data_IF_368522492746
#
_entry.id   IF_368522492746
#
_cell.length_a   1.000
_cell.length_b   1.000
_cell.length_c   1.000
_cell.angle_alpha   90.00
_cell.angle_beta   90.00
_cell.angle_gamma   90.00
#
_symmetry.space_group_name_H-M   'P 1'
#
loop_
_entity.id
_entity.type
_entity.pdbx_description
1 polymer ?
#
# COMPACT_ATOMS: atom_id res chain seq x y z
N UNK A 1 -50.30 -35.20 22.02
CA UNK A 1 -49.74 -36.62 22.24
C UNK A 1 -48.94 -36.97 20.63
N UNK A 2 -49.34 -36.94 19.64
CA UNK A 2 -49.23 -37.36 18.13
C UNK A 2 -48.28 -35.81 17.33
N UNK A 3 -48.53 -34.77 17.88
CA UNK A 3 -47.86 -33.89 16.96
C UNK A 3 -46.62 -33.29 17.48
N UNK A 4 -46.50 -33.56 18.88
CA UNK A 4 -45.26 -33.03 19.50
C UNK A 4 -44.11 -34.09 19.51
N UNK A 5 -44.65 -35.33 19.46
CA UNK A 5 -43.61 -36.46 18.46
C UNK A 5 -43.13 -36.67 17.21
N UNK A 6 -44.17 -35.94 16.18
CA UNK A 6 -43.89 -35.99 15.14
C UNK A 6 -42.88 -34.89 14.63
N UNK A 7 -43.02 -33.74 15.43
CA UNK A 7 -41.82 -32.56 15.63
C UNK A 7 -40.56 -32.86 15.96
N UNK A 8 -40.53 -33.92 17.32
CA UNK A 8 -39.43 -34.42 17.72
C UNK A 8 -38.59 -35.24 16.79
N UNK A 9 -39.61 -36.52 15.77
CA UNK A 9 -38.67 -37.13 14.71
C UNK A 9 -38.23 -36.14 13.50
N UNK A 10 -38.93 -35.24 13.26
CA UNK A 10 -38.99 -34.51 12.32
C UNK A 10 -37.18 -33.96 12.20
N UNK A 11 -37.38 -33.29 13.45
CA UNK A 11 -35.85 -32.42 13.80
C UNK A 11 -34.80 -33.00 14.14
N UNK A 12 -35.00 -34.97 14.54
CA UNK A 12 -34.02 -35.64 14.48
C UNK A 12 -33.16 -36.02 13.21
N UNK A 13 -34.10 -36.63 12.13
CA UNK A 13 -33.75 -36.53 11.21
C UNK A 13 -33.33 -35.65 10.35
N UNK A 14 -33.47 -34.01 10.48
CA UNK A 14 -33.26 -32.81 10.04
C UNK A 14 -31.69 -33.24 10.63
N UNK A 15 -31.32 -33.64 12.33
CA UNK A 15 -30.36 -33.71 12.62
C UNK A 15 -29.32 -34.45 12.21
N UNK A 16 -30.02 -35.53 12.22
CA UNK A 16 -28.94 -36.97 11.48
C UNK A 16 -28.58 -36.68 9.94
N UNK A 17 -29.07 -36.07 8.81
CA UNK A 17 -28.78 -35.60 7.80
C UNK A 17 -28.33 -34.05 7.92
N UNK A 18 -28.11 -33.32 8.62
CA UNK A 18 -27.08 -32.17 9.04
C UNK A 18 -25.86 -33.13 9.42
N UNK A 19 -25.66 -33.73 10.06
CA UNK A 19 -24.62 -34.00 10.71
C UNK A 19 -23.92 -35.63 9.67
N UNK A 20 -24.78 -36.29 9.11
CA UNK A 20 -24.21 -37.08 7.77
C UNK A 20 -23.64 -35.98 6.46
N UNK A 21 -24.20 -34.97 6.10
CA UNK A 21 -24.12 -34.08 5.64
C UNK A 21 -22.88 -33.20 5.79
N UNK A 22 -22.68 -32.73 7.01
CA UNK A 22 -21.09 -32.48 7.54
C UNK A 22 -20.16 -33.42 7.42
N UNK A 23 -20.58 -34.90 7.89
CA UNK A 23 -19.41 -35.92 7.94
C UNK A 23 -18.86 -36.10 6.51
N UNK A 24 -19.47 -36.08 6.05
CA UNK A 24 -19.05 -36.52 4.29
C UNK A 24 -18.55 -35.49 3.40
N UNK A 25 -18.18 -33.76 4.12
CA UNK A 25 -18.51 -33.07 3.09
C UNK A 25 -16.77 -33.25 3.03
N UNK A 26 -15.71 -33.79 3.27
CA UNK A 26 -13.97 -34.03 3.16
C UNK A 26 -14.20 -35.59 3.03
N UNK A 27 -12.90 -36.26 2.23
CA UNK A 27 -12.80 -37.89 2.13
C UNK A 27 -12.24 -37.69 3.28
N UNK A 28 -12.53 -39.34 4.00
CA UNK A 28 -11.88 -39.58 5.09
C UNK A 28 -9.88 -40.18 5.15
N UNK A 29 -9.44 -39.78 6.07
CA UNK A 29 -7.96 -39.93 5.98
C UNK A 29 -7.81 -41.51 5.02
N UNK A 30 -6.50 -40.96 4.33
CA UNK A 30 -6.19 -42.63 3.57
C UNK A 30 -5.36 -43.15 4.65
N UNK A 31 -4.77 -44.70 4.33
CA UNK A 31 -4.88 -46.06 5.35
C UNK A 31 -3.10 -45.58 5.57
N UNK A 32 -2.39 -46.46 6.29
CA UNK A 32 -0.89 -46.03 6.32
C UNK A 32 -0.24 -46.47 5.02
N UNK A 33 -0.89 -47.33 4.51
CA UNK A 33 0.02 -48.33 3.13
C UNK A 33 -0.63 -47.36 2.27
N UNK A 34 -2.04 -47.01 1.95
CA UNK A 34 -2.08 -46.41 0.92
C UNK A 34 -1.29 -44.67 1.12
N UNK A 35 -1.17 -44.52 2.02
CA UNK A 35 -0.69 -43.23 1.92
C UNK A 35 0.94 -43.12 1.69
N UNK A 36 1.44 -44.73 1.87
CA UNK A 36 2.93 -44.84 1.37
C UNK A 36 2.84 -45.21 0.23
N UNK A 37 1.86 -45.80 -0.90
CA UNK A 37 1.29 -45.98 -1.58
C UNK A 37 1.45 -44.70 -3.21
N UNK A 38 0.82 -43.76 -2.28
CA UNK A 38 0.60 -42.43 -2.92
C UNK A 38 1.56 -41.73 -2.84
N UNK A 39 2.60 -41.39 -2.17
CA UNK A 39 3.74 -40.98 -1.73
C UNK A 39 4.64 -41.41 -2.76
N UNK A 40 4.83 -42.56 -3.11
CA UNK A 40 5.89 -43.08 -4.08
C UNK A 40 5.34 -42.95 -5.35
N UNK A 41 4.04 -43.05 -5.87
CA UNK A 41 3.53 -42.64 -6.95
C UNK A 41 3.34 -41.33 -7.73
N UNK A 42 3.62 -40.10 -5.95
CA UNK A 42 3.46 -39.05 -6.41
C UNK A 42 5.35 -38.55 -6.72
N UNK A 43 5.88 -39.18 -6.30
CA UNK A 43 7.47 -39.24 -6.67
C UNK A 43 8.15 -39.78 -7.79
N UNK A 44 7.36 -40.36 -8.53
CA UNK A 44 7.66 -40.87 -10.18
C UNK A 44 6.60 -39.70 -10.36
N UNK A 45 6.04 -38.45 -10.31
CA UNK A 45 5.28 -37.50 -10.83
C UNK A 45 3.97 -38.09 -11.43
N UNK A 46 3.32 -38.53 -10.62
CA UNK A 46 1.66 -39.12 -11.07
C UNK A 46 0.86 -37.90 -10.26
N UNK A 47 0.23 -36.95 -10.76
CA UNK A 47 -0.64 -36.03 -10.59
C UNK A 47 -1.45 -36.26 -9.76
N UNK A 48 -2.03 -37.90 -10.29
CA UNK A 48 -3.36 -38.10 -9.50
C UNK A 48 -3.43 -38.61 -7.91
N UNK A 49 -2.27 -39.08 -7.79
CA UNK A 49 -1.59 -39.37 -6.34
C UNK A 49 -1.18 -38.19 -5.38
N UNK A 50 -0.75 -36.94 -6.42
CA UNK A 50 -0.67 -35.38 -5.48
C UNK A 50 -1.94 -35.14 -5.08
N UNK A 51 -3.16 -35.74 -6.07
CA UNK A 51 -4.50 -34.72 -5.64
C UNK A 51 -5.18 -35.50 -4.56
N UNK A 52 -4.92 -36.60 -4.91
CA UNK A 52 -5.55 -37.96 -3.27
C UNK A 52 -4.64 -37.28 -2.06
N UNK A 53 -3.48 -36.97 -2.56
CA UNK A 53 -3.11 -36.94 -0.83
C UNK A 53 -3.16 -35.36 -0.17
N UNK A 54 -3.51 -34.54 -1.50
CA UNK A 54 -4.10 -33.25 -0.78
C UNK A 54 -5.84 -33.29 -0.46
N UNK A 55 -6.49 -34.14 -0.74
CA UNK A 55 -8.01 -34.34 -0.60
C UNK A 55 -8.24 -34.90 0.42
N UNK A 56 -7.77 -36.11 0.72
CA UNK A 56 -7.48 -36.85 2.40
C UNK A 56 -7.06 -36.24 2.89
N UNK A 57 -6.02 -35.02 3.30
CA UNK A 57 -5.72 -34.40 3.93
C UNK A 57 -6.66 -33.27 4.45
N UNK A 58 -7.58 -32.50 3.41
CA UNK A 58 -8.67 -31.39 3.71
C UNK A 58 -8.96 -30.85 5.06
N UNK A 59 -9.32 -32.35 5.89
CA UNK A 59 -9.79 -32.19 7.28
C UNK A 59 -8.08 -31.51 8.23
N UNK A 60 -7.18 -31.90 7.93
CA UNK A 60 -6.34 -31.42 8.66
C UNK A 60 -6.59 -29.69 8.72
N UNK A 61 -6.69 -28.71 7.22
CA UNK A 61 -6.58 -27.47 7.43
C UNK A 61 -7.67 -26.86 7.35
N UNK A 62 -8.89 -27.48 8.07
CA UNK A 62 -10.05 -26.87 9.16
C UNK A 62 -10.16 -27.76 10.04
N UNK A 63 -9.49 -28.10 10.97
CA UNK A 63 -8.96 -28.42 12.00
C UNK A 63 -7.40 -27.48 12.94
N UNK A 64 -6.28 -27.10 11.83
CA UNK A 64 -5.41 -26.16 12.09
C UNK A 64 -5.99 -24.42 12.27
N UNK A 65 -6.96 -24.47 11.19
CA UNK A 65 -7.69 -23.32 11.25
C UNK A 65 -8.11 -22.53 12.10
N UNK A 66 -9.02 -23.50 13.43
CA UNK A 66 -9.58 -23.44 14.70
C UNK A 66 -8.76 -22.69 15.66
N UNK A 67 -7.54 -22.73 15.32
CA UNK A 67 -6.36 -22.21 16.26
C UNK A 67 -6.26 -20.88 15.58
N UNK A 68 -6.78 -20.00 14.66
CA UNK A 68 -6.68 -18.70 14.32
C UNK A 68 -8.18 -17.83 14.06
N UNK A 69 -9.23 -19.05 14.50
CA UNK A 69 -10.23 -18.09 14.72
C UNK A 69 -10.64 -17.00 15.45
N UNK A 70 -9.57 -16.12 16.06
CA UNK A 70 -9.94 -15.21 16.78
C UNK A 70 -8.96 -13.87 16.34
N UNK A 71 -8.33 -14.52 14.82
CA UNK A 71 -7.70 -12.95 14.16
C UNK A 71 -8.75 -11.78 13.57
N UNK A 72 -10.06 -12.15 13.83
CA UNK A 72 -10.47 -11.10 13.12
C UNK A 72 -10.61 -11.16 11.27
N UNK A 73 -10.14 -12.43 11.05
CA UNK A 73 -10.11 -13.09 9.69
C UNK A 73 -11.20 -13.97 9.39
N UNK A 74 -11.65 -13.87 7.61
CA UNK A 74 -13.10 -14.65 7.43
C UNK A 74 -12.61 -16.09 7.74
N UNK A 75 -12.85 -16.77 8.02
CA UNK A 75 -12.89 -18.40 7.86
C UNK A 75 -12.69 -19.51 6.58
N UNK A 76 -13.19 -18.77 5.61
CA UNK A 76 -12.68 -19.45 4.29
C UNK A 76 -11.73 -18.79 3.39
N UNK A 77 -11.03 -17.75 3.97
CA UNK A 77 -9.59 -17.33 3.38
C UNK A 77 -8.85 -18.62 4.12
N UNK A 78 -8.84 -17.99 5.83
CA UNK A 78 -8.33 -19.06 6.16
C UNK A 78 -7.75 -20.74 5.87
N UNK A 79 -9.21 -21.01 5.39
CA UNK A 79 -8.94 -22.08 4.79
C UNK A 79 -8.29 -22.54 3.17
N UNK A 80 -8.53 -21.11 2.39
CA UNK A 80 -7.95 -21.17 1.15
C UNK A 80 -6.37 -20.47 1.44
N UNK A 81 -6.21 -20.18 2.50
CA UNK A 81 -4.47 -19.88 2.85
C UNK A 81 -3.71 -21.16 3.23
N UNK A 82 -4.38 -21.38 4.22
CA UNK A 82 -3.95 -23.09 4.77
C UNK A 82 -4.24 -24.36 3.89
N UNK A 83 -5.22 -24.11 2.47
CA UNK A 83 -4.72 -25.16 1.52
C UNK A 83 -3.41 -25.21 1.18
N UNK A 84 -3.55 -23.97 0.68
CA UNK A 84 -2.03 -23.43 -0.48
C UNK A 84 -0.76 -23.67 0.54
N UNK A 85 -0.97 -24.01 1.96
CA UNK A 85 0.05 -24.66 2.40
C UNK A 85 0.46 -26.16 3.08
N UNK A 86 -1.28 -26.62 2.93
CA UNK A 86 -1.11 -28.46 2.08
C UNK A 86 -0.42 -28.45 1.05
N UNK A 87 -0.78 -27.82 0.03
CA UNK A 87 -0.39 -27.99 -1.43
C UNK A 87 0.99 -28.21 -1.92
N UNK A 88 1.85 -27.38 -0.70
CA UNK A 88 2.92 -26.83 -0.61
C UNK A 88 3.67 -27.97 0.07
N UNK A 89 3.28 -28.47 1.06
CA UNK A 89 3.21 -29.23 2.25
C UNK A 89 3.78 -30.73 1.47
N UNK A 90 2.49 -31.07 0.63
CA UNK A 90 2.45 -32.43 -0.26
C UNK A 90 3.45 -32.48 -1.37
N UNK A 91 3.43 -31.29 -1.89
CA UNK A 91 4.63 -31.01 -3.16
C UNK A 91 6.20 -31.60 -2.45
N UNK A 92 6.36 -30.84 -1.29
CA UNK A 92 7.90 -30.79 -1.08
C UNK A 92 8.21 -31.66 0.17
N UNK A 93 7.44 -32.92 0.74
CA UNK A 93 7.29 -33.55 1.72
C UNK A 93 8.27 -35.00 0.97
N UNK A 94 9.13 -35.46 1.92
CA UNK A 94 9.85 -36.89 1.67
C UNK A 94 10.30 -37.31 2.42
N UNK A 95 9.69 -39.24 1.97
CA UNK A 95 9.53 -40.15 3.09
C UNK A 95 11.52 -40.46 3.26
N UNK A 96 11.12 -40.61 4.54
CA UNK A 96 12.58 -41.01 5.14
C UNK A 96 12.91 -40.06 6.16
N UNK A 97 12.80 -39.09 6.01
CA UNK A 97 13.31 -37.71 7.18
C UNK A 97 12.29 -37.99 8.87
N UNK A 98 12.07 -39.56 8.94
CA UNK A 98 11.25 -39.58 10.28
C UNK A 98 9.90 -38.85 10.92
N UNK A 99 9.45 -38.04 9.79
CA UNK A 99 8.03 -37.20 10.40
C UNK A 99 7.10 -37.84 9.56
N UNK A 100 6.34 -37.90 10.24
CA UNK A 100 4.66 -38.39 9.44
C UNK A 100 4.54 -37.19 8.55
N UNK A 101 3.46 -37.13 7.21
CA UNK A 101 2.82 -36.51 6.49
C UNK A 101 2.37 -35.39 7.19
N UNK A 102 0.79 -35.81 7.64
CA UNK A 102 -0.06 -34.53 8.68
C UNK A 102 1.42 -34.05 9.84
N UNK A 103 2.43 -34.55 10.21
CA UNK A 103 2.37 -33.76 11.43
C UNK A 103 3.72 -32.61 10.24
N UNK A 104 4.41 -33.32 9.47
CA UNK A 104 4.82 -32.31 8.58
C UNK A 104 3.92 -31.07 7.73
N UNK A 105 2.77 -31.42 7.64
CA UNK A 105 1.88 -30.59 7.11
C UNK A 105 1.21 -29.57 7.59
N UNK A 106 0.52 -29.88 8.89
CA UNK A 106 0.26 -28.91 10.12
C UNK A 106 1.37 -28.02 10.04
N UNK A 107 2.38 -28.18 10.23
CA UNK A 107 3.53 -27.21 10.14
C UNK A 107 3.24 -26.12 8.96
N UNK A 108 3.27 -26.65 8.04
CA UNK A 108 3.43 -25.72 6.51
C UNK A 108 1.95 -24.60 6.34
N UNK A 109 0.85 -25.73 7.16
CA UNK A 109 -0.33 -24.83 6.91
C UNK A 109 -0.19 -23.99 7.69
N UNK A 110 0.09 -24.14 8.73
CA UNK A 110 0.29 -22.97 10.28
C UNK A 110 1.33 -21.99 9.97
N UNK A 111 2.27 -21.98 9.09
CA UNK A 111 3.16 -21.16 8.49
C UNK A 111 2.77 -20.65 7.67
N UNK A 112 2.04 -21.09 6.56
CA UNK A 112 1.52 -20.08 5.02
C UNK A 112 0.38 -19.55 6.21
N UNK A 113 -0.91 -19.77 6.78
CA UNK A 113 -1.53 -19.02 7.83
C UNK A 113 -0.93 -17.51 8.52
N UNK A 114 0.34 -18.02 9.11
CA UNK A 114 1.24 -17.09 9.74
C UNK A 114 1.87 -16.17 8.99
N UNK A 115 2.24 -16.10 7.74
CA UNK A 115 2.83 -15.25 7.32
C UNK A 115 1.65 -14.55 6.41
N UNK A 116 0.54 -15.31 6.27
CA UNK A 116 -0.68 -14.17 5.93
C UNK A 116 -0.90 -13.13 6.55
N UNK A 117 -1.08 -13.39 8.11
CA UNK A 117 -1.34 -12.45 8.92
C UNK A 117 -0.73 -11.75 9.30
N UNK A 118 0.93 -11.68 8.83
CA UNK A 118 1.93 -10.68 9.21
C UNK A 118 1.69 -9.92 8.20
N UNK A 119 1.28 -9.84 6.80
CA UNK A 119 1.41 -8.91 5.51
C UNK A 119 0.14 -8.29 6.22
N UNK A 120 -0.78 -8.55 6.48
CA UNK A 120 -2.31 -8.08 7.22
C UNK A 120 -2.19 -7.03 8.33
N UNK A 121 -1.11 -7.09 9.00
CA UNK A 121 -0.54 -6.61 10.24
C UNK A 121 0.27 -5.36 9.83
N UNK A 122 0.68 -5.25 8.49
CA UNK A 122 1.35 -4.24 7.98
C UNK A 122 0.69 -3.34 7.45
N UNK A 123 -0.36 -3.51 6.75
CA UNK A 123 -1.67 -3.00 6.25
C UNK A 123 -2.70 -2.16 7.54
N UNK A 124 -2.86 -3.05 8.58
CA UNK A 124 -3.67 -3.16 9.59
C UNK A 124 -3.62 -0.93 10.55
N UNK A 125 -3.18 -0.38 10.27
CA UNK A 125 -2.91 0.88 10.54
C UNK A 125 -3.50 1.95 9.11
N UNK A 126 -3.77 1.23 8.00
CA UNK A 126 -4.17 2.22 6.78
C UNK A 126 -5.54 2.38 7.26
N UNK A 127 -6.28 3.41 7.13
CA UNK A 127 -7.08 3.85 7.32
C UNK A 127 -8.31 4.19 5.53
N UNK A 128 -9.47 4.20 5.82
CA UNK A 128 -9.64 4.57 4.53
C UNK A 128 -9.95 6.10 4.65
N UNK A 129 -9.71 6.83 3.25
CA UNK A 129 -9.57 8.11 3.02
C UNK A 129 -11.67 8.54 2.94
N UNK A 130 -11.92 7.63 2.49
CA UNK A 130 -13.84 7.79 2.65
C UNK A 130 -14.31 7.47 4.04
N UNK A 131 -13.61 7.08 5.01
CA UNK A 131 -14.24 6.71 6.48
C UNK A 131 -14.48 8.10 6.58
N UNK A 132 -16.02 8.23 7.59
CA UNK A 132 -16.26 9.44 8.16
C UNK A 132 -15.35 9.56 9.53
N UNK A 133 -14.88 10.92 9.64
CA UNK A 133 -14.12 11.80 10.76
C UNK A 133 -14.93 12.46 11.83
N UNK A 134 -16.20 12.93 10.86
CA UNK A 134 -17.05 13.93 11.92
C UNK A 134 -18.43 14.11 11.33
N UNK A 135 -19.27 14.91 11.82
CA UNK A 135 -20.38 15.68 11.12
C UNK A 135 -20.23 17.30 10.48
N UNK A 136 -20.68 17.95 9.53
CA UNK A 136 -21.10 19.26 9.63
C UNK A 136 -21.96 19.70 10.74
N UNK A 137 -22.21 21.42 10.50
CA UNK A 137 -23.29 22.01 10.94
C UNK A 137 -24.57 21.42 10.83
N UNK A 138 -24.69 20.67 9.15
CA UNK A 138 -25.86 20.74 8.35
C UNK A 138 -26.26 18.88 8.69
N UNK A 139 -25.14 18.30 9.55
CA UNK A 139 -25.29 16.52 9.87
C UNK A 139 -25.13 16.09 8.77
N UNK A 140 -24.22 16.47 7.92
CA UNK A 140 -23.30 15.63 6.38
C UNK A 140 -22.38 15.43 7.16
N UNK A 141 -22.39 13.86 6.36
CA UNK A 141 -20.51 12.82 7.05
C UNK A 141 -19.63 13.78 6.40
N UNK A 142 -18.21 13.89 7.10
CA UNK A 142 -16.89 14.55 6.50
C UNK A 142 -16.33 13.31 6.45
N UNK A 143 -15.54 13.42 5.51
CA UNK A 143 -14.77 12.25 5.28
C UNK A 143 -13.52 12.95 4.97
N UNK A 144 -12.00 11.82 5.36
CA UNK A 144 -10.83 11.94 5.40
C UNK A 144 -10.76 12.63 3.83
N UNK A 145 -10.82 12.29 2.92
CA UNK A 145 -10.63 12.91 1.63
C UNK A 145 -11.25 14.29 1.56
N UNK A 146 -12.22 14.54 2.58
CA UNK A 146 -12.61 15.93 2.16
C UNK A 146 -11.61 17.55 2.79
N UNK A 147 -11.09 16.47 3.35
CA UNK A 147 -10.15 17.95 4.34
C UNK A 147 -8.92 17.41 4.18
N UNK A 148 -8.76 16.72 3.14
CA UNK A 148 -6.86 16.52 2.86
C UNK A 148 -6.70 17.31 1.67
N UNK A 149 -5.69 18.94 1.98
CA UNK A 149 -5.37 19.87 1.25
C UNK A 149 -4.68 18.86 0.08
N UNK A 150 -4.93 19.26 -1.42
CA UNK A 150 -3.83 19.39 -2.43
C UNK A 150 -2.62 19.61 -2.67
N UNK A 151 -1.77 19.13 -2.71
CA UNK A 151 -0.07 20.07 -2.94
C UNK A 151 0.01 20.78 -4.17
N UNK A 152 -1.24 20.79 -4.97
CA UNK A 152 -1.38 21.78 -5.90
C UNK A 152 -1.07 23.28 -5.91
N UNK A 153 0.00 24.03 -6.27
CA UNK A 153 0.47 25.26 -6.29
C UNK A 153 -0.69 26.54 -6.24
N UNK A 154 -0.75 26.96 -4.93
CA UNK A 154 -2.42 28.23 -5.20
C UNK A 154 -2.15 28.78 -6.48
N UNK A 155 -3.37 28.89 -6.69
CA UNK A 155 -3.30 29.90 -8.25
C UNK A 155 -3.74 30.95 -7.65
N UNK A 156 -3.96 31.84 -6.93
CA UNK A 156 -3.52 33.24 -6.00
C UNK A 156 -1.91 33.10 -5.90
N UNK A 157 -1.21 32.22 -5.69
CA UNK A 157 -0.04 32.48 -4.92
C UNK A 157 0.53 32.82 -6.26
N UNK A 158 0.41 32.18 -7.38
CA UNK A 158 0.99 31.85 -8.90
C UNK A 158 0.70 33.32 -9.86
N UNK A 159 -0.46 33.77 -9.40
CA UNK A 159 -1.00 35.01 -10.03
C UNK A 159 -0.41 36.31 -9.48
N UNK A 160 -0.19 36.09 -7.98
CA UNK A 160 1.08 36.90 -6.98
C UNK A 160 2.48 37.16 -7.45
N UNK A 161 2.94 35.97 -7.44
CA UNK A 161 4.20 35.58 -7.75
C UNK A 161 4.68 35.86 -9.66
N UNK A 162 3.55 36.42 -10.57
CA UNK A 162 3.59 36.58 -11.56
C UNK A 162 3.24 38.05 -11.70
N UNK A 163 2.65 38.68 -10.97
CA UNK A 163 2.63 40.15 -11.00
C UNK A 163 3.87 40.99 -9.99
N UNK A 164 4.26 40.45 -9.15
CA UNK A 164 5.75 40.42 -8.66
C UNK A 164 6.76 40.42 -9.64
N UNK A 165 7.01 39.72 -10.30
CA UNK A 165 7.76 39.05 -11.74
C UNK A 165 7.98 40.08 -12.59
N UNK A 166 6.85 40.33 -12.72
CA UNK A 166 6.34 41.58 -14.08
C UNK A 166 7.22 42.79 -13.51
N UNK A 167 6.49 43.70 -12.40
CA UNK A 167 7.50 44.67 -11.39
C UNK A 167 8.96 44.27 -11.37
N UNK A 168 9.44 43.15 -11.34
CA UNK A 168 10.56 43.32 -11.26
C UNK A 168 11.45 43.45 -12.34
N UNK A 169 11.00 42.63 -13.81
CA UNK A 169 11.30 43.30 -15.22
C UNK A 169 11.67 44.56 -15.46
N UNK A 170 11.44 45.55 -14.64
CA UNK A 170 11.04 46.88 -15.21
C UNK A 170 12.58 47.76 -14.40
N UNK A 171 12.87 47.09 -13.47
CA UNK A 171 14.54 47.15 -13.09
C UNK A 171 15.33 46.22 -13.26
N UNK A 172 15.08 45.55 -14.19
CA UNK A 172 16.29 43.83 -14.51
C UNK A 172 17.32 45.20 -15.45
N UNK A 173 16.89 45.63 -16.62
CA UNK A 173 17.61 46.63 -17.71
C UNK A 173 18.50 47.56 -17.08
N UNK A 174 18.70 47.62 -15.72
CA UNK A 174 19.54 48.58 -15.14
C UNK A 174 20.89 47.69 -14.99
N UNK A 175 20.98 46.26 -14.99
CA UNK A 175 21.70 45.63 -15.14
C UNK A 175 22.51 45.44 -15.94
N UNK A 176 23.84 44.69 -15.93
CA UNK A 176 24.89 44.32 -17.05
C UNK A 176 24.81 43.00 -17.55
N UNK A 177 24.92 42.46 -18.87
CA UNK A 177 24.59 41.33 -19.25
C UNK A 177 24.64 39.70 -18.39
N UNK A 178 25.86 39.85 -17.50
CA UNK A 178 26.48 39.19 -16.63
C UNK A 178 25.36 39.36 -15.12
N UNK A 179 25.22 40.30 -14.67
CA UNK A 179 24.06 40.42 -13.80
C UNK A 179 22.78 39.95 -14.40
N UNK A 180 21.78 40.24 -14.98
CA UNK A 180 20.95 39.94 -16.33
C UNK A 180 21.04 38.45 -16.34
N UNK A 181 22.14 37.88 -16.79
CA UNK A 181 22.09 36.31 -17.15
C UNK A 181 22.10 35.38 -15.40
N UNK A 182 22.74 36.04 -14.59
CA UNK A 182 22.72 35.12 -13.04
C UNK A 182 21.38 35.42 -12.33
N UNK A 183 20.41 36.52 -12.74
CA UNK A 183 19.62 37.32 -11.52
C UNK A 183 18.28 36.21 -12.95
N UNK A 184 18.42 35.73 -13.99
CA UNK A 184 17.24 35.63 -14.97
C UNK A 184 17.19 34.20 -14.24
N UNK A 185 18.53 33.38 -14.46
CA UNK A 185 18.58 31.96 -14.31
C UNK A 185 18.53 31.78 -12.86
N UNK A 186 18.60 32.84 -11.75
CA UNK A 186 18.41 32.14 -9.96
C UNK A 186 17.10 31.81 -9.63
N UNK A 187 16.28 33.03 -10.67
CA UNK A 187 14.70 33.29 -10.36
C UNK A 187 13.85 32.94 -11.40
N UNK A 188 13.95 32.41 -12.39
CA UNK A 188 13.61 31.36 -13.48
C UNK A 188 13.04 32.31 -14.39
N UNK A 189 12.90 33.72 -14.37
CA UNK A 189 12.72 34.63 -15.11
C UNK A 189 12.68 34.39 -16.59
N UNK A 190 11.63 34.32 -16.92
CA UNK A 190 10.85 34.27 -18.85
C UNK A 190 10.46 32.68 -18.79
N UNK A 191 9.93 32.09 -17.92
CA UNK A 191 9.30 30.86 -17.63
C UNK A 191 10.35 29.55 -17.93
N UNK A 192 11.50 29.92 -17.31
CA UNK A 192 12.44 28.92 -16.88
C UNK A 192 12.55 28.34 -15.68
N UNK A 193 12.86 27.44 -14.87
CA UNK A 193 12.73 26.82 -13.85
C UNK A 193 13.91 27.40 -13.14
N UNK A 194 14.04 27.92 -11.84
CA UNK A 194 14.78 28.46 -10.58
C UNK A 194 15.95 27.56 -10.45
N UNK A 195 17.27 27.88 -10.64
CA UNK A 195 18.37 27.32 -10.65
C UNK A 195 18.91 27.75 -9.07
N UNK A 196 19.21 27.08 -8.65
CA UNK A 196 20.44 27.45 -7.58
C UNK A 196 21.90 27.93 -7.69
N UNK A 197 22.93 28.53 -6.76
CA UNK A 197 24.09 29.25 -7.59
C UNK A 197 24.88 28.57 -8.15
N UNK A 198 24.59 27.01 -7.19
CA UNK A 198 26.03 25.81 -7.70
C UNK A 198 25.67 25.19 -9.17
N UNK A 199 24.38 25.28 -9.49
CA UNK A 199 23.81 25.05 -10.90
C UNK A 199 23.93 26.16 -11.97
N UNK A 200 24.02 27.42 -11.49
CA UNK A 200 24.47 28.70 -12.16
C UNK A 200 25.25 28.80 -12.69
N UNK A 201 26.56 27.59 -11.38
CA UNK A 201 28.19 28.36 -11.18
C UNK A 201 28.84 27.39 -12.68
N UNK A 202 27.82 26.32 -12.27
CA UNK A 202 28.58 25.26 -13.18
C UNK A 202 28.19 25.15 -14.85
N UNK A 203 26.80 26.03 -14.85
CA UNK A 203 26.80 26.63 -16.47
C UNK A 203 27.48 27.58 -16.67
N UNK A 204 27.79 28.18 -16.29
CA UNK A 204 28.72 29.73 -16.19
C UNK A 204 30.28 29.69 -16.43
N UNK A 205 30.91 28.57 -15.71
CA UNK A 205 32.19 27.94 -15.81
C UNK A 205 33.03 28.89 -14.70
N UNK A 206 31.94 29.43 -13.81
CA UNK A 206 32.69 30.32 -12.45
C UNK A 206 32.64 29.95 -11.05
N UNK A 207 33.05 30.06 -9.87
CA UNK A 207 32.73 29.94 -8.75
C UNK A 207 31.30 30.01 -7.81
N UNK A 208 31.03 29.15 -7.21
CA UNK A 208 29.94 29.74 -6.37
C UNK A 208 29.63 30.41 -5.65
N UNK A 209 31.19 30.90 -5.01
CA UNK A 209 31.07 32.47 -4.48
C UNK A 209 31.00 33.86 -5.09
N UNK A 210 31.79 33.44 -6.56
CA UNK A 210 31.18 34.22 -7.60
C UNK A 210 29.66 34.44 -7.69
N UNK A 211 29.30 33.71 -7.99
CA UNK A 211 27.86 33.79 -8.55
C UNK A 211 27.11 34.56 -7.23
N UNK A 212 27.52 34.21 -5.96
CA UNK A 212 26.79 35.14 -4.76
C UNK A 212 27.25 36.26 -4.73
N UNK A 213 28.37 36.81 -4.83
CA UNK A 213 28.45 38.58 -5.30
C UNK A 213 27.90 39.07 -6.76
N UNK A 214 27.80 38.34 -7.69
CA UNK A 214 27.11 38.59 -8.85
C UNK A 214 25.78 38.90 -8.12
N UNK A 215 24.88 38.37 -7.99
CA UNK A 215 23.60 38.16 -7.35
C UNK A 215 23.34 39.38 -6.29
N UNK A 216 24.41 39.36 -5.05
CA UNK A 216 24.18 39.99 -4.25
C UNK A 216 24.17 41.56 -4.84
N UNK A 217 25.02 41.50 -5.66
CA UNK A 217 25.52 43.29 -6.24
C UNK A 217 24.19 43.89 -7.46
N UNK A 218 24.07 42.77 -7.93
CA UNK A 218 22.91 42.80 -8.98
C UNK A 218 21.19 42.86 -8.04
N UNK A 219 20.92 42.32 -6.92
CA UNK A 219 19.81 42.41 -6.33
C UNK A 219 20.09 44.03 -5.32
N UNK A 220 20.82 44.22 -5.39
CA UNK A 220 20.95 46.01 -4.56
C UNK A 220 21.53 46.72 -5.75
N UNK A 221 21.30 46.85 -7.06
CA UNK A 221 21.57 48.08 -7.76
C UNK A 221 19.81 47.97 -8.15
N UNK A 222 18.98 46.88 -7.84
CA UNK A 222 17.35 46.61 -8.14
C UNK A 222 16.83 47.03 -7.10
N UNK A 223 17.49 46.89 -5.99
CA UNK A 223 16.51 47.95 -5.13
C UNK A 223 17.07 48.95 -5.07
N UNK A 224 17.75 49.85 -5.07
CA UNK A 224 17.84 51.00 -5.33
C UNK A 224 17.18 51.79 -5.89
N UNK A 225 17.16 51.52 -7.65
CA UNK A 225 16.37 51.82 -7.94
C UNK A 225 14.43 52.04 -7.91
N UNK A 226 14.54 50.54 -7.50
CA UNK A 226 12.64 50.32 -7.06
C UNK A 226 12.90 51.49 -5.82
N UNK A 227 13.81 51.32 -5.11
CA UNK A 227 13.53 52.79 -4.11
C UNK A 227 13.33 54.34 -4.66
N UNK A 228 13.94 54.60 -5.52
CA UNK A 228 14.07 55.95 -6.45
C UNK A 228 13.16 55.88 -7.04
N UNK A 229 12.38 54.92 -7.68
CA UNK A 229 11.78 54.85 -8.45
C UNK A 229 9.90 55.35 -7.33
N UNK A 230 9.65 54.36 -6.48
CA UNK A 230 9.09 54.78 -5.67
C UNK A 230 8.84 56.35 -4.77
N UNK A 231 9.75 56.73 -4.40
CA UNK A 231 9.96 58.08 -4.07
C UNK A 231 9.80 59.18 -4.61
N UNK A 232 9.96 58.87 -6.73
CA UNK A 232 9.33 59.53 -6.88
C UNK A 232 8.57 59.61 -7.50
N UNK A 233 7.65 58.51 -7.57
CA UNK A 233 6.17 58.51 -7.68
C UNK A 233 5.40 59.12 -6.14
N UNK A 234 5.79 59.12 -4.79
CA UNK A 234 4.93 59.74 -4.31
C UNK A 234 5.16 61.12 -3.81
N UNK A 235 6.61 62.20 -4.40
CA UNK A 235 6.34 63.35 -4.84
C UNK A 235 5.40 64.14 -5.96
N UNK A 236 4.80 63.30 -6.66
CA UNK A 236 4.24 63.53 -7.42
C UNK A 236 2.62 63.21 -7.55
N UNK A 237 2.47 62.54 -6.25
CA UNK A 237 0.92 62.34 -5.82
C UNK A 237 0.63 63.58 -4.58
#
# INVERSE_FOLDING_TARGET
MSLFAAIGYMVREVFVFVSYVKNNAFPQPLSSDDERKYLELMEQGDAQARNLLIEHNLRLVAHIVKKFENTGEDAEDLISIGTIGLIKAIESYSAGKGTKLATYAARCIENEILMHLRVLKKTKKDVSLHDPIGQDKEGNEISLIDILKSESEDVIDMIQLSMELEKIKEYIDILDEREKEVIVKRFGLGLDKEKTQREIAKALGISRSYVSRIEKRALMKMFHEFVRAEKEKKAKE
#
